data_IF_202461071975
#
_entry.id   IF_202461071975
#
_cell.length_a   1.000
_cell.length_b   1.000
_cell.length_c   1.000
_cell.angle_alpha   90.00
_cell.angle_beta   90.00
_cell.angle_gamma   90.00
#
_symmetry.space_group_name_H-M   'P 1'
#
loop_
_entity.id
_entity.type
_entity.pdbx_description
1 polymer ?
#
# COMPACT_ATOMS: atom_id res chain seq x y z
N UNK A 1 18.13 -16.86 -2.34
CA UNK A 1 18.33 -17.54 -0.64
C UNK A 1 17.43 -19.16 -0.78
N UNK A 2 17.70 -19.75 -0.48
CA UNK A 2 16.88 -21.32 -0.23
C UNK A 2 15.97 -21.34 0.87
N UNK A 3 14.32 -20.68 1.32
CA UNK A 3 13.79 -20.62 2.09
C UNK A 3 13.96 -22.41 3.03
N UNK A 4 14.57 -22.83 3.99
CA UNK A 4 14.46 -24.03 4.50
C UNK A 4 13.05 -24.19 5.10
N UNK A 5 12.01 -25.00 4.42
CA UNK A 5 10.88 -24.90 4.82
C UNK A 5 11.19 -25.86 6.44
N UNK A 6 10.86 -25.05 7.38
CA UNK A 6 11.35 -25.64 8.93
C UNK A 6 9.63 -25.60 9.25
N UNK A 7 9.08 -26.60 10.12
CA UNK A 7 7.84 -26.74 10.62
C UNK A 7 8.21 -25.90 12.00
N UNK A 8 6.77 -24.66 12.16
CA UNK A 8 6.66 -23.87 13.35
C UNK A 8 7.39 -24.46 14.68
N UNK A 9 6.53 -25.99 14.47
CA UNK A 9 6.67 -26.73 15.69
C UNK A 9 7.91 -26.83 16.64
N UNK A 10 9.06 -26.94 15.43
CA UNK A 10 10.36 -26.94 15.56
C UNK A 10 11.22 -26.14 16.05
N UNK A 11 10.56 -24.71 16.37
CA UNK A 11 11.37 -23.52 16.67
C UNK A 11 10.70 -22.93 17.63
N UNK A 12 12.10 -22.65 18.28
CA UNK A 12 11.69 -21.84 19.79
C UNK A 12 11.20 -20.58 19.74
N UNK A 13 10.36 -19.92 21.16
CA UNK A 13 9.92 -19.25 20.75
C UNK A 13 10.43 -17.63 20.82
N UNK A 14 11.77 -17.63 20.66
CA UNK A 14 12.59 -16.35 20.18
C UNK A 14 12.99 -16.84 18.78
N UNK A 15 12.91 -17.83 18.18
CA UNK A 15 12.90 -18.09 16.60
C UNK A 15 11.75 -17.11 16.28
N UNK A 16 10.90 -17.85 16.74
CA UNK A 16 9.55 -17.71 16.18
C UNK A 16 9.23 -16.14 16.65
N UNK A 17 9.78 -15.68 16.84
CA UNK A 17 9.08 -13.72 17.39
C UNK A 17 9.82 -13.23 16.49
N UNK A 18 11.58 -13.89 16.44
CA UNK A 18 12.39 -13.41 15.20
C UNK A 18 11.50 -13.49 13.63
N UNK A 19 11.25 -14.68 13.54
CA UNK A 19 10.42 -14.31 12.33
C UNK A 19 9.29 -13.61 12.20
N UNK A 20 8.29 -13.95 12.83
CA UNK A 20 7.45 -12.70 13.18
C UNK A 20 7.73 -11.25 13.04
N UNK A 21 9.08 -10.93 13.15
CA UNK A 21 9.40 -9.03 13.12
C UNK A 21 9.93 -8.91 12.21
N UNK A 22 10.50 -10.34 11.67
CA UNK A 22 11.29 -10.13 10.20
C UNK A 22 10.27 -10.05 8.79
N UNK A 23 8.72 -10.87 9.55
CA UNK A 23 7.32 -10.22 8.59
C UNK A 23 7.23 -9.27 8.23
N UNK A 24 6.76 -8.72 9.85
CA UNK A 24 6.21 -7.18 10.06
C UNK A 24 7.16 -6.57 9.16
N UNK A 25 8.57 -6.31 9.75
CA UNK A 25 9.33 -5.02 8.64
C UNK A 25 9.70 -5.01 7.65
N UNK A 26 9.38 -6.59 7.20
CA UNK A 26 9.12 -6.64 5.76
C UNK A 26 7.64 -5.74 4.95
N UNK A 27 6.85 -5.96 5.88
CA UNK A 27 5.76 -5.75 5.63
C UNK A 27 5.07 -3.97 5.82
N UNK A 28 5.83 -3.67 6.77
CA UNK A 28 6.04 -2.62 7.24
C UNK A 28 6.62 -1.36 6.16
N UNK A 29 8.19 -1.54 5.66
CA UNK A 29 8.49 -0.63 4.13
C UNK A 29 7.94 -1.14 2.97
N UNK A 30 6.69 -2.26 2.97
CA UNK A 30 5.72 -1.96 1.67
C UNK A 30 4.47 -1.09 2.03
N UNK A 31 4.00 -1.21 3.30
CA UNK A 31 3.03 -0.23 4.00
C UNK A 31 3.90 1.02 4.38
N UNK A 32 4.73 1.37 4.36
CA UNK A 32 5.62 3.12 4.68
C UNK A 32 5.25 4.08 3.11
N UNK A 33 5.49 3.40 2.40
CA UNK A 33 4.95 4.45 0.90
C UNK A 33 3.40 4.57 0.75
N UNK A 34 2.82 3.71 1.41
CA UNK A 34 1.20 3.98 1.13
C UNK A 34 0.42 4.54 2.45
N UNK A 35 1.40 4.92 3.67
CA UNK A 35 1.30 5.72 4.66
C UNK A 35 1.42 7.32 4.59
N UNK A 36 2.93 7.23 3.93
CA UNK A 36 3.39 8.41 3.09
C UNK A 36 2.60 9.41 2.05
N UNK A 37 1.65 8.74 1.28
CA UNK A 37 0.38 9.01 0.01
C UNK A 37 -0.95 9.22 1.18
N UNK A 38 -1.25 8.46 2.10
CA UNK A 38 -2.35 8.74 3.08
C UNK A 38 -1.88 10.10 3.76
N UNK A 39 -0.82 10.45 4.22
CA UNK A 39 -0.44 11.10 4.50
C UNK A 39 -0.45 12.73 3.97
N UNK A 40 -0.08 12.66 3.21
CA UNK A 40 -0.64 13.76 1.69
C UNK A 40 -2.25 14.25 1.93
N UNK A 41 -2.09 15.57 2.98
CA UNK A 41 -3.45 15.90 3.14
C UNK A 41 -4.05 16.40 1.52
N UNK A 42 -3.34 17.00 0.83
CA UNK A 42 -3.34 17.98 -0.18
C UNK A 42 -3.80 16.92 -1.65
N UNK A 43 -3.21 15.74 -1.35
CA UNK A 43 -3.36 14.38 -2.45
C UNK A 43 -4.75 13.86 -1.84
N UNK A 44 -4.86 13.46 -0.80
CA UNK A 44 -6.22 13.31 -0.04
C UNK A 44 -7.00 14.06 -0.59
N UNK A 45 -6.86 15.10 -0.25
CA UNK A 45 -8.15 15.81 -0.54
C UNK A 45 -8.50 16.36 -2.14
N UNK A 46 -7.18 16.43 -2.92
CA UNK A 46 -7.38 16.31 -4.35
C UNK A 46 -8.62 14.84 -4.69
N UNK A 47 -7.72 13.59 -4.30
CA UNK A 47 -8.42 12.36 -4.77
C UNK A 47 -10.14 12.45 -4.08
N UNK A 48 -10.69 12.32 -3.21
CA UNK A 48 -11.37 13.18 -2.66
C UNK A 48 -12.52 14.08 -3.27
N UNK A 49 -12.31 15.40 -3.92
CA UNK A 49 -12.53 16.04 -4.89
C UNK A 49 -13.24 15.45 -5.91
N UNK A 50 -12.27 14.44 -6.50
CA UNK A 50 -12.14 14.19 -8.04
C UNK A 50 -13.39 12.53 -8.08
N UNK A 51 -13.82 12.25 -6.67
CA UNK A 51 -14.85 11.11 -6.38
C UNK A 51 -16.00 11.91 -6.39
N UNK A 52 -16.29 13.29 -5.42
CA UNK A 52 -17.19 13.92 -5.92
C UNK A 52 -17.62 14.56 -7.03
N UNK A 53 -16.39 14.84 -7.71
CA UNK A 53 -17.16 15.57 -9.33
C UNK A 53 -17.74 14.64 -9.88
N UNK A 54 -16.73 13.32 -9.93
CA UNK A 54 -17.27 12.36 -10.70
C UNK A 54 -18.69 11.57 -9.97
N UNK A 55 -19.09 11.69 -9.06
CA UNK A 55 -20.69 11.68 -8.40
C UNK A 55 -21.31 12.41 -9.03
N UNK A 56 -21.21 13.59 -9.56
CA UNK A 56 -21.91 14.80 -9.91
C UNK A 56 -21.69 14.97 -11.24
N UNK A 57 -20.87 13.88 -11.42
CA UNK A 57 -20.92 13.78 -13.49
C UNK A 57 -20.65 15.15 -13.90
N UNK A 58 -19.63 15.83 -13.11
CA UNK A 58 -19.17 17.06 -13.77
C UNK A 58 -17.72 16.52 -15.15
N UNK A 59 -18.10 17.01 -16.18
CA UNK A 59 -17.22 16.98 -17.42
C UNK A 59 -15.61 17.29 -17.16
N UNK A 60 -15.01 16.50 -17.04
CA UNK A 60 -13.49 16.98 -16.94
C UNK A 60 -13.05 16.65 -15.69
N UNK A 61 -13.76 15.83 -15.29
CA UNK A 61 -13.25 15.65 -13.14
C UNK A 61 -12.83 14.08 -13.25
N UNK A 62 -13.03 13.24 -14.19
CA UNK A 62 -12.28 12.15 -14.58
C UNK A 62 -11.36 12.07 -15.98
N UNK A 63 -10.44 11.61 -16.14
CA UNK A 63 -9.56 11.61 -17.00
C UNK A 63 -9.24 9.87 -17.10
N UNK A 64 -9.42 9.20 -18.22
CA UNK A 64 -9.18 7.77 -18.08
C UNK A 64 -7.45 7.87 -18.19
N UNK A 65 -7.33 6.50 -17.91
CA UNK A 65 -5.91 6.47 -17.43
C UNK A 65 -5.14 6.70 -19.08
N UNK A 66 -5.91 6.07 -20.12
CA UNK A 66 -5.97 5.57 -21.25
C UNK A 66 -5.38 7.07 -22.15
N UNK A 67 -5.90 8.05 -21.57
CA UNK A 67 -5.94 9.03 -21.96
C UNK A 67 -4.75 10.28 -21.43
N UNK A 68 -4.65 9.79 -20.53
CA UNK A 68 -2.99 10.42 -19.40
C UNK A 68 -1.92 9.49 -20.04
N UNK A 69 -1.43 8.72 -20.24
CA UNK A 69 -0.18 7.68 -20.35
C UNK A 69 0.07 8.09 -21.79
N UNK A 70 -0.71 8.86 -22.86
CA UNK A 70 -0.04 9.22 -23.90
C UNK A 70 0.23 10.61 -23.83
N UNK A 71 -0.04 11.65 -23.30
CA UNK A 71 -0.45 13.13 -22.83
C UNK A 71 1.17 13.70 -22.54
#
# INVERSE_FOLDING_TARGET
MRAARRKITDMTVDELKGVIQEAITADMEIWRETFEIMADSKLMGQIRQADLDRAYGKKGAFVAWDDLKNA
#
